data_IF_887444754747
#
_entry.id   IF_887444754747
#
_cell.length_a   1.000
_cell.length_b   1.000
_cell.length_c   1.000
_cell.angle_alpha   90.00
_cell.angle_beta   90.00
_cell.angle_gamma   90.00
#
_symmetry.space_group_name_H-M   'P 1'
#
loop_
_entity.id
_entity.type
_entity.pdbx_description
1 polymer ?
#
# COMPACT_ATOMS: atom_id res chain seq x y z
N UNK A 1 50.17 32.86 -0.70
CA UNK A 1 48.58 32.61 -0.97
C UNK A 1 48.64 32.03 -2.27
N UNK A 2 47.85 31.18 -2.43
CA UNK A 2 47.23 30.26 -3.43
C UNK A 2 47.25 28.98 -3.37
N UNK A 3 47.18 28.06 -3.16
CA UNK A 3 47.05 26.72 -3.10
C UNK A 3 46.65 25.77 -4.30
N UNK A 4 47.18 25.29 -5.07
CA UNK A 4 46.22 23.96 -6.43
C UNK A 4 46.13 23.23 -5.83
N UNK A 5 44.49 22.83 -5.76
CA UNK A 5 44.50 20.76 -5.71
C UNK A 5 44.18 20.63 -6.97
N UNK A 6 45.24 19.34 -7.30
CA UNK A 6 45.39 18.71 -8.07
C UNK A 6 44.24 17.67 -8.85
N UNK A 7 43.81 17.62 -10.29
CA UNK A 7 43.01 16.95 -11.14
C UNK A 7 41.79 16.29 -11.38
N UNK A 8 41.31 16.39 -12.50
CA UNK A 8 40.83 15.42 -13.47
C UNK A 8 39.42 15.54 -13.01
N UNK A 9 38.57 16.55 -13.66
CA UNK A 9 37.80 16.74 -15.21
C UNK A 9 37.02 15.42 -15.10
N UNK A 10 35.43 15.37 -14.36
CA UNK A 10 34.39 15.06 -15.66
C UNK A 10 33.40 15.80 -15.24
N UNK A 11 32.80 16.60 -16.78
CA UNK A 11 31.91 17.60 -16.24
C UNK A 11 30.53 16.99 -15.94
N UNK A 12 30.12 18.03 -14.68
CA UNK A 12 29.04 17.63 -13.63
C UNK A 12 27.82 18.83 -14.56
N UNK A 13 26.99 17.97 -15.07
CA UNK A 13 25.45 19.16 -15.15
C UNK A 13 24.49 18.22 -14.44
N UNK A 14 24.15 18.70 -13.25
CA UNK A 14 22.98 18.14 -12.76
C UNK A 14 23.05 17.48 -11.52
N UNK A 15 22.64 18.03 -10.42
CA UNK A 15 22.33 18.15 -8.82
C UNK A 15 20.63 16.97 -9.09
N UNK A 16 20.69 15.45 -9.50
CA UNK A 16 19.72 15.23 -9.71
C UNK A 16 19.91 13.57 -10.09
N UNK A 17 20.07 13.34 -9.08
CA UNK A 17 19.64 11.92 -9.28
C UNK A 17 20.44 11.23 -7.54
N UNK A 18 19.54 11.22 -7.03
CA UNK A 18 19.92 10.08 -5.53
C UNK A 18 19.66 8.53 -5.76
N UNK A 19 20.51 8.04 -7.30
CA UNK A 19 20.20 6.79 -7.30
C UNK A 19 21.23 5.76 -7.72
N UNK A 20 22.40 5.81 -6.17
CA UNK A 20 23.23 4.61 -6.26
C UNK A 20 23.72 4.39 -5.00
N UNK A 21 22.31 4.49 -4.49
CA UNK A 21 21.74 3.31 -2.86
C UNK A 21 21.03 2.02 -3.13
N UNK A 22 20.68 1.59 -4.42
CA UNK A 22 19.66 0.90 -4.74
C UNK A 22 20.68 -0.81 -4.43
N UNK A 23 21.33 -0.98 -3.78
CA UNK A 23 22.09 -2.18 -3.73
C UNK A 23 22.54 -2.65 -2.26
N UNK A 24 22.30 -2.29 -1.08
CA UNK A 24 22.59 -2.86 0.04
C UNK A 24 22.09 -2.13 1.18
N UNK A 25 20.60 -1.87 1.00
CA UNK A 25 19.70 -1.14 2.27
C UNK A 25 18.59 -2.02 2.80
N UNK A 26 18.69 -2.86 3.23
CA UNK A 26 17.21 -3.65 3.74
C UNK A 26 17.02 -3.29 5.35
N UNK A 27 17.68 -2.73 5.89
CA UNK A 27 18.03 -1.77 6.98
C UNK A 27 17.74 -0.55 7.01
N UNK A 28 16.97 0.11 7.13
CA UNK A 28 16.16 1.17 8.06
C UNK A 28 15.18 0.61 8.92
N UNK A 29 15.54 -0.13 9.53
CA UNK A 29 14.13 -0.95 10.53
C UNK A 29 13.80 0.49 10.94
N UNK A 30 12.58 0.21 11.67
CA UNK A 30 11.86 0.70 12.95
C UNK A 30 11.49 1.92 13.09
N UNK A 31 10.77 2.83 11.97
CA UNK A 31 9.80 3.76 12.06
C UNK A 31 8.80 3.63 10.93
N UNK A 32 7.41 3.53 11.65
CA UNK A 32 6.83 3.19 12.66
C UNK A 32 5.63 2.01 12.57
N UNK A 33 5.14 1.03 13.52
CA UNK A 33 3.90 0.16 12.83
C UNK A 33 3.05 0.89 11.83
N UNK A 34 2.76 1.40 12.08
CA UNK A 34 1.87 1.78 10.32
C UNK A 34 2.09 2.17 9.15
N UNK A 35 3.60 2.10 9.27
CA UNK A 35 4.41 2.11 7.68
C UNK A 35 4.35 0.88 6.70
N UNK A 36 4.15 -0.37 8.05
CA UNK A 36 4.28 -1.81 7.02
C UNK A 36 3.25 -1.88 6.36
N UNK A 37 2.08 -1.44 6.49
CA UNK A 37 0.78 -1.90 5.70
C UNK A 37 1.04 -1.32 4.30
N UNK A 38 1.64 0.69 4.24
CA UNK A 38 1.47 0.83 2.93
C UNK A 38 2.65 0.46 1.59
N UNK A 39 3.67 -0.39 2.30
CA UNK A 39 4.50 -1.35 2.01
C UNK A 39 4.39 -2.39 1.58
N UNK A 40 3.54 -3.17 2.08
CA UNK A 40 3.23 -4.09 1.75
C UNK A 40 1.94 -4.55 0.79
N UNK A 41 1.03 -2.79 0.71
CA UNK A 41 0.24 -2.45 -0.11
C UNK A 41 0.92 -2.33 -1.72
N UNK A 42 2.15 -1.82 -1.60
CA UNK A 42 2.97 -1.39 -3.05
C UNK A 42 3.17 -2.56 -3.36
N UNK A 43 3.97 -3.77 -2.39
CA UNK A 43 4.61 -5.35 -3.27
C UNK A 43 3.52 -5.86 -3.65
N UNK A 44 2.09 -5.97 -3.00
CA UNK A 44 1.46 -6.91 -3.25
C UNK A 44 0.29 -6.00 -4.45
N UNK A 45 0.65 -4.45 -5.04
CA UNK A 45 0.31 -4.16 -6.28
C UNK A 45 0.84 -4.30 -7.01
N UNK A 46 2.49 -4.65 -7.18
CA UNK A 46 3.03 -5.13 -7.92
C UNK A 46 3.11 -6.68 -8.26
N UNK A 47 2.57 -7.44 -7.51
CA UNK A 47 2.54 -8.56 -7.58
C UNK A 47 1.22 -8.93 -8.03
N UNK A 48 0.08 -8.14 -7.61
CA UNK A 48 -1.61 -8.12 -8.37
C UNK A 48 -1.30 -7.57 -10.22
N UNK A 49 -0.45 -7.31 -10.59
CA UNK A 49 0.12 -6.72 -11.45
C UNK A 49 0.45 -7.48 -12.44
N UNK A 50 1.66 -8.23 -12.09
CA UNK A 50 2.11 -9.32 -12.66
C UNK A 50 1.26 -10.39 -12.76
N UNK A 51 0.56 -10.83 -11.56
CA UNK A 51 -0.67 -11.67 -12.00
C UNK A 51 -1.96 -11.56 -10.89
N UNK A 52 -2.79 -11.26 -11.17
CA UNK A 52 -3.75 -11.24 -10.27
C UNK A 52 -4.57 -12.84 -9.54
N UNK A 53 -4.23 -12.68 -8.33
CA UNK A 53 -4.85 -13.84 -7.48
C UNK A 53 -5.42 -13.07 -6.20
N UNK A 54 -7.24 -14.43 -6.46
CA UNK A 54 -7.37 -13.88 -5.17
C UNK A 54 -6.81 -13.60 -3.92
N UNK A 55 -6.48 -14.67 -3.70
CA UNK A 55 -5.74 -14.38 -1.77
C UNK A 55 -4.92 -13.07 -2.11
N UNK A 56 -3.95 -12.66 -2.58
CA UNK A 56 -3.73 -11.38 -3.00
C UNK A 56 -4.20 -10.27 -2.87
N UNK A 57 -5.08 -10.23 -3.52
CA UNK A 57 -6.31 -9.13 -3.67
C UNK A 57 -6.87 -8.97 -2.16
N UNK A 58 -7.07 -10.66 -1.11
CA UNK A 58 -8.17 -10.34 0.33
C UNK A 58 -6.86 -10.21 0.62
N UNK A 59 -5.12 -10.15 0.70
CA UNK A 59 -3.98 -9.63 1.60
C UNK A 59 -4.63 -8.35 1.55
N UNK A 60 -3.97 -7.95 0.55
CA UNK A 60 -4.39 -6.40 -0.07
C UNK A 60 -5.89 -5.28 1.10
N UNK A 61 -7.03 -6.05 0.47
CA UNK A 61 -7.97 -5.70 1.49
C UNK A 61 -8.01 -5.69 2.82
N UNK A 62 -7.14 -6.58 3.53
CA UNK A 62 -7.18 -6.97 4.74
C UNK A 62 -6.57 -6.02 5.55
N UNK A 63 -5.10 -5.57 4.68
CA UNK A 63 -4.24 -4.35 4.97
C UNK A 63 -4.88 -2.91 4.97
N UNK A 64 -5.91 -3.02 3.75
CA UNK A 64 -6.32 -1.65 3.86
C UNK A 64 -7.48 -1.27 4.84
N UNK A 65 -8.38 -2.37 5.75
CA UNK A 65 -9.16 -2.65 6.60
C UNK A 65 -8.63 -2.53 7.99
N UNK A 66 -7.21 -3.22 7.67
CA UNK A 66 -6.48 -2.39 9.16
C UNK A 66 -6.03 -0.91 9.39
N UNK A 67 -6.07 -0.03 7.95
CA UNK A 67 -5.56 1.52 7.85
C UNK A 67 -6.84 1.94 7.92
N UNK A 68 -8.39 1.30 8.56
CA UNK A 68 -9.38 1.60 8.50
C UNK A 68 -10.14 2.10 7.05
N UNK A 69 -9.46 2.29 5.52
CA UNK A 69 -9.56 2.30 4.06
C UNK A 69 -10.79 1.17 4.16
N UNK A 70 -11.86 1.41 4.42
CA UNK A 70 -13.46 0.85 4.60
C UNK A 70 -13.62 0.82 2.42
N UNK A 71 -13.29 2.21 2.05
CA UNK A 71 -13.62 1.81 0.59
C UNK A 71 -12.20 1.14 -0.57
N UNK A 72 -10.89 1.23 -0.05
CA UNK A 72 -10.34 0.27 -0.82
C UNK A 72 -10.51 -1.06 -0.25
N UNK A 73 -10.21 -1.01 0.70
CA UNK A 73 -11.12 -2.53 1.45
C UNK A 73 -12.58 -3.10 -0.01
N UNK A 74 -13.45 -2.80 0.28
CA UNK A 74 -14.35 -3.18 -0.70
C UNK A 74 -14.04 -3.14 -2.27
N UNK A 75 -13.41 -2.22 -2.60
CA UNK A 75 -12.59 -2.66 -4.23
C UNK A 75 -12.25 -3.93 -4.31
N UNK A 76 -11.20 -3.90 -3.32
CA UNK A 76 -10.50 -5.13 -3.34
C UNK A 76 -11.10 -6.70 -3.57
N UNK A 77 -12.03 -6.93 -2.76
CA UNK A 77 -12.94 -7.74 -1.92
C UNK A 77 -13.74 -7.78 -3.26
N UNK A 78 -14.41 -7.22 -4.03
CA UNK A 78 -14.95 -7.21 -5.18
C UNK A 78 -14.25 -7.44 -6.40
N UNK A 79 -13.12 -7.21 -6.45
CA UNK A 79 -11.93 -7.89 -7.39
C UNK A 79 -11.56 -10.18 -6.93
N UNK A 80 -11.31 -9.87 -5.66
CA UNK A 80 -11.23 -11.41 -5.50
C UNK A 80 -12.60 -12.17 -5.30
N UNK A 81 -13.88 -11.85 -4.72
CA UNK A 81 -15.30 -12.02 -4.92
C UNK A 81 -15.49 -12.23 -7.08
N UNK A 82 -14.83 -11.48 -7.47
CA UNK A 82 -14.77 -11.70 -9.00
C UNK A 82 -13.76 -13.15 -9.43
N UNK A 83 -12.82 -13.07 -8.91
CA UNK A 83 -12.16 -14.52 -9.04
C UNK A 83 -12.86 -15.77 -8.21
N UNK A 84 -13.13 -16.10 -7.00
CA UNK A 84 -13.89 -16.88 -5.93
C UNK A 84 -15.13 -16.05 -6.03
N UNK A 85 -16.14 -16.23 -5.98
CA UNK A 85 -17.43 -16.05 -5.36
C UNK A 85 -17.62 -16.49 -4.09
N UNK A 86 -17.23 -17.57 -3.95
CA UNK A 86 -17.63 -18.52 -3.09
C UNK A 86 -16.64 -18.00 -1.89
N UNK A 87 -15.59 -17.06 -1.97
CA UNK A 87 -14.41 -17.50 -0.68
C UNK A 87 -14.77 -16.28 0.74
N UNK A 88 -14.99 -17.57 1.08
CA UNK A 88 -15.52 -17.08 2.80
C UNK A 88 -15.46 -16.08 3.47
N UNK A 89 -13.64 -15.80 3.52
CA UNK A 89 -13.13 -15.15 4.13
C UNK A 89 -13.53 -13.41 3.58
N UNK A 90 -13.01 -13.67 1.96
CA UNK A 90 -13.43 -12.13 1.57
C UNK A 90 -15.11 -11.86 1.92
N UNK A 91 -15.52 -12.70 1.81
CA UNK A 91 -16.97 -12.38 1.93
C UNK A 91 -17.11 -11.84 3.05
N UNK A 92 -17.02 -12.19 4.31
CA UNK A 92 -16.60 -11.57 5.35
C UNK A 92 -16.33 -10.46 5.82
N UNK A 93 -14.76 -9.86 4.94
CA UNK A 93 -14.60 -9.25 5.26
C UNK A 93 -15.25 -7.87 4.19
N UNK A 94 -15.73 -8.59 3.11
CA UNK A 94 -16.61 -7.47 2.35
C UNK A 94 -17.65 -7.04 3.18
N UNK A 95 -18.65 -7.76 4.11
CA UNK A 95 -19.58 -7.64 4.98
C UNK A 95 -18.97 -6.43 5.79
N UNK A 96 -17.98 -6.75 6.24
CA UNK A 96 -17.43 -6.20 7.58
C UNK A 96 -16.84 -4.37 7.24
N UNK A 97 -16.51 -4.50 5.68
CA UNK A 97 -16.27 -3.29 5.18
C UNK A 97 -17.57 -2.69 4.83
N UNK A 98 -18.49 -2.99 4.20
CA UNK A 98 -19.91 -2.74 3.85
C UNK A 98 -20.35 -1.74 5.19
N UNK A 99 -20.60 -2.77 6.30
CA UNK A 99 -20.87 -2.14 7.53
C UNK A 99 -20.33 -0.90 7.93
N UNK A 100 -18.94 -0.72 7.71
CA UNK A 100 -17.96 0.33 8.12
C UNK A 100 -18.17 1.38 7.24
N UNK A 101 -18.28 1.05 6.13
CA UNK A 101 -18.61 2.42 4.97
C UNK A 101 -20.26 2.63 5.31
N UNK A 102 -20.74 1.78 5.38
CA UNK A 102 -22.83 2.53 5.58
C UNK A 102 -22.82 3.00 6.81
N UNK A 103 -21.83 2.96 7.79
CA UNK A 103 -21.75 4.35 9.42
C UNK A 103 -21.11 5.16 8.60
N UNK A 104 -22.53 6.35 8.71
CA UNK A 104 -22.25 7.67 8.62
C UNK A 104 -23.65 8.30 9.11
N UNK A 105 -24.89 7.41 9.38
CA UNK A 105 -26.37 7.61 9.20
C UNK A 105 -27.37 7.01 10.32
N UNK A 106 -26.77 6.39 11.21
CA UNK A 106 -27.73 5.79 12.38
C UNK A 106 -27.45 7.04 13.58
N UNK A 107 -27.29 7.94 13.89
CA UNK A 107 -27.36 9.04 14.47
C UNK A 107 -28.66 9.86 14.28
N UNK A 108 -28.39 10.19 12.85
CA UNK A 108 -29.34 11.15 12.74
C UNK A 108 -31.07 10.38 11.81
N UNK A 109 -31.34 9.39 12.36
CA UNK A 109 -32.84 8.92 11.72
C UNK A 109 -33.43 8.63 13.72
N UNK A 110 -32.62 9.34 14.39
CA UNK A 110 -33.53 9.44 15.70
C UNK A 110 -34.27 10.93 16.18
N UNK A 111 -34.04 11.73 15.72
CA UNK A 111 -34.91 13.57 15.71
C UNK A 111 -35.31 13.75 14.72
N UNK A 112 -36.54 12.95 14.19
CA UNK A 112 -37.68 12.93 13.72
C UNK A 112 -38.62 12.52 14.48
#
# INVERSE_FOLDING_TARGET
>A
MINYPSSNIICLPVAQLNLALTSSGWVSTALMDDHKEAEAIAELSKAIAFKPDMQLLHLRAAFYDSMGDSLSTLRDCEAALCLDPNHADTLELYKKAQDRANEPLHIKRSIL
#
